data_IF_573604304994
#
_entry.id   IF_573604304994
#
_cell.length_a   1.000
_cell.length_b   1.000
_cell.length_c   1.000
_cell.angle_alpha   90.00
_cell.angle_beta   90.00
_cell.angle_gamma   90.00
#
_symmetry.space_group_name_H-M   'P 1'
#
loop_
_entity.id
_entity.type
_entity.pdbx_description
1 polymer ?
#
# COMPACT_ATOMS: atom_id res chain seq x y z
N UNK A 1 -34.15 10.25 15.35
CA UNK A 1 -34.02 9.04 14.09
C UNK A 1 -32.96 9.25 13.66
N UNK A 2 -32.16 8.28 13.42
CA UNK A 2 -32.11 6.78 13.58
C UNK A 2 -30.54 6.38 14.24
N UNK A 3 -30.82 5.65 15.28
CA UNK A 3 -29.68 5.42 15.91
C UNK A 3 -30.16 3.89 16.21
N UNK A 4 -30.29 3.25 14.77
CA UNK A 4 -30.41 1.43 15.28
C UNK A 4 -29.96 0.56 14.82
N UNK A 5 -28.87 -0.17 14.51
CA UNK A 5 -28.12 -1.07 14.54
C UNK A 5 -26.85 -1.20 14.99
N UNK A 6 -27.17 -0.79 16.68
CA UNK A 6 -25.84 -1.28 17.19
C UNK A 6 -25.60 -3.29 17.60
N UNK A 7 -26.99 -3.83 17.64
CA UNK A 7 -27.06 -5.53 17.99
C UNK A 7 -26.09 -6.35 17.30
N UNK A 8 -25.63 -6.08 15.92
CA UNK A 8 -24.70 -6.84 15.17
C UNK A 8 -23.84 -6.59 15.94
N UNK A 9 -23.10 -5.53 16.35
CA UNK A 9 -21.38 -5.25 16.30
C UNK A 9 -21.27 -5.87 17.54
N UNK A 10 -21.99 -6.16 18.66
CA UNK A 10 -21.80 -7.09 19.66
C UNK A 10 -21.53 -8.24 19.60
N UNK A 11 -22.51 -8.92 19.13
CA UNK A 11 -22.36 -10.44 18.64
C UNK A 11 -20.81 -10.94 18.31
N UNK A 12 -19.88 -10.28 17.33
CA UNK A 12 -19.16 -10.32 17.17
C UNK A 12 -17.90 -10.52 18.05
N UNK A 13 -17.87 -9.68 18.79
CA UNK A 13 -17.07 -9.25 19.38
C UNK A 13 -16.87 -10.45 21.12
N UNK A 14 -17.80 -11.17 21.05
CA UNK A 14 -18.31 -11.87 22.72
C UNK A 14 -17.78 -13.47 22.30
N UNK A 15 -17.27 -13.64 20.77
CA UNK A 15 -16.87 -14.88 20.66
C UNK A 15 -15.44 -14.83 20.29
N UNK A 16 -14.29 -14.75 21.19
CA UNK A 16 -13.34 -14.02 20.47
C UNK A 16 -11.95 -14.15 22.04
N UNK A 17 -13.22 -14.42 23.19
CA UNK A 17 -12.85 -14.01 24.74
C UNK A 17 -12.50 -15.60 25.31
N UNK A 18 -12.45 -16.82 24.62
CA UNK A 18 -11.96 -18.18 25.61
C UNK A 18 -11.88 -19.10 24.96
N UNK A 19 -10.78 -19.82 25.41
CA UNK A 19 -10.15 -20.03 26.54
C UNK A 19 -8.77 -19.62 26.91
N UNK A 20 -8.16 -18.90 28.31
CA UNK A 20 -7.64 -19.05 28.31
C UNK A 20 -7.52 -19.45 30.26
N UNK A 21 -7.34 -21.10 29.95
CA UNK A 21 -7.57 -22.13 31.47
C UNK A 21 -8.17 -23.05 30.77
N UNK A 22 -6.70 -24.09 30.86
CA UNK A 22 -6.66 -25.13 31.54
C UNK A 22 -4.70 -25.63 30.66
N UNK A 23 -4.84 -26.71 31.62
CA UNK A 23 -3.49 -27.48 31.66
C UNK A 23 -1.96 -26.34 32.42
N UNK A 24 -2.31 -26.37 33.34
CA UNK A 24 -1.12 -26.93 35.09
C UNK A 24 -1.38 -28.16 35.38
N UNK A 25 -0.91 -28.64 35.74
CA UNK A 25 -0.50 -30.23 36.24
C UNK A 25 -1.00 -31.58 35.29
N UNK A 26 0.49 -31.99 34.73
CA UNK A 26 1.06 -33.41 35.21
C UNK A 26 2.24 -33.07 35.12
N UNK A 27 2.90 -34.27 36.15
CA UNK A 27 4.03 -34.94 35.47
C UNK A 27 5.65 -34.78 36.19
N UNK A 28 5.77 -35.01 37.53
CA UNK A 28 6.92 -34.88 37.70
C UNK A 28 6.80 -36.87 37.98
N UNK A 29 8.14 -37.48 37.82
CA UNK A 29 8.78 -38.60 38.39
C UNK A 29 9.93 -39.50 37.31
N UNK A 30 10.97 -39.93 38.21
CA UNK A 30 11.88 -40.85 38.10
C UNK A 30 13.67 -40.70 37.67
N UNK A 31 13.66 -40.81 39.25
CA UNK A 31 15.08 -41.56 39.59
C UNK A 31 15.84 -42.35 37.94
N UNK A 32 17.39 -42.46 38.18
CA UNK A 32 18.39 -42.56 39.44
C UNK A 32 19.33 -43.23 38.79
N UNK A 33 20.88 -42.92 38.87
CA UNK A 33 22.08 -43.27 39.42
C UNK A 33 23.31 -43.89 37.90
N UNK A 34 24.12 -43.21 38.41
CA UNK A 34 25.22 -43.81 37.47
C UNK A 34 26.54 -43.55 37.92
N UNK A 35 27.14 -44.56 37.98
CA UNK A 35 28.16 -45.35 38.61
C UNK A 35 29.73 -44.84 38.52
N UNK A 36 30.76 -45.09 38.86
CA UNK A 36 32.24 -44.63 38.64
C UNK A 36 32.57 -45.91 37.62
N UNK A 37 33.46 -45.47 36.87
CA UNK A 37 34.94 -45.69 36.87
C UNK A 37 35.98 -44.74 35.89
N UNK A 38 36.82 -44.66 35.68
CA UNK A 38 37.99 -44.14 35.27
C UNK A 38 39.12 -45.07 34.29
N UNK A 39 39.77 -44.75 33.63
CA UNK A 39 41.45 -45.65 33.56
C UNK A 39 42.20 -44.29 32.54
N UNK A 40 43.38 -44.31 32.84
CA UNK A 40 44.60 -43.57 32.26
C UNK A 40 44.84 -44.47 31.00
N UNK A 41 45.62 -43.56 29.55
CA UNK A 41 47.33 -44.48 29.57
C UNK A 41 47.51 -43.93 28.33
N UNK A 42 48.65 -42.71 28.90
CA UNK A 42 49.91 -43.16 28.06
C UNK A 42 50.23 -43.08 26.56
N UNK A 43 50.88 -42.03 25.89
CA UNK A 43 52.02 -41.63 25.43
C UNK A 43 52.30 -42.61 23.63
N UNK A 44 52.45 -42.00 22.81
CA UNK A 44 53.90 -41.66 21.99
C UNK A 44 53.88 -41.03 20.61
N UNK A 45 55.36 -40.84 20.59
CA UNK A 45 55.88 -39.27 20.31
C UNK A 45 56.53 -39.35 18.89
N UNK A 46 56.01 -38.02 18.04
CA UNK A 46 57.16 -37.70 17.07
C UNK A 46 57.85 -35.86 17.20
N UNK A 47 58.86 -35.84 16.67
CA UNK A 47 59.82 -35.07 17.57
C UNK A 47 59.81 -33.76 16.59
N UNK A 48 60.18 -32.71 16.88
CA UNK A 48 60.41 -31.50 16.64
C UNK A 48 61.09 -30.24 17.17
N UNK A 49 62.48 -30.02 17.12
CA UNK A 49 63.31 -29.61 18.09
C UNK A 49 63.17 -27.96 17.95
N UNK A 50 62.33 -27.66 19.26
CA UNK A 50 61.96 -26.56 19.55
C UNK A 50 63.08 -26.35 20.72
N UNK A 51 63.70 -25.36 20.14
CA UNK A 51 64.66 -24.46 21.32
C UNK A 51 63.64 -23.03 22.04
N UNK A 52 63.79 -23.18 22.82
CA UNK A 52 62.56 -21.85 23.36
C UNK A 52 61.05 -22.15 23.48
N UNK A 53 60.40 -22.01 24.35
CA UNK A 53 58.54 -22.48 23.96
C UNK A 53 57.96 -21.97 23.62
N UNK A 54 58.67 -21.00 23.26
CA UNK A 54 57.20 -19.58 22.80
C UNK A 54 57.67 -18.52 21.54
N UNK A 55 58.71 -18.41 20.68
CA UNK A 55 59.72 -17.98 19.90
C UNK A 55 59.76 -18.51 18.71
N UNK A 56 58.75 -17.62 17.19
CA UNK A 56 59.48 -17.42 16.27
C UNK A 56 60.32 -16.63 15.84
N UNK A 57 61.67 -16.89 15.06
CA UNK A 57 62.57 -15.63 14.73
C UNK A 57 63.51 -15.88 13.71
N UNK A 58 63.14 -15.72 12.93
CA UNK A 58 64.32 -15.31 11.76
C UNK A 58 65.09 -13.90 11.58
N UNK A 59 66.46 -14.35 10.97
CA UNK A 59 67.46 -13.32 11.28
C UNK A 59 67.58 -13.23 9.29
N UNK A 60 68.41 -12.11 9.00
CA UNK A 60 68.81 -12.16 8.04
C UNK A 60 69.95 -10.83 7.67
N UNK A 61 70.92 -11.23 6.95
CA UNK A 61 72.30 -10.31 7.23
C UNK A 61 72.21 -9.76 5.81
N UNK A 62 72.64 -8.58 5.55
CA UNK A 62 73.09 -8.40 4.27
C UNK A 62 73.97 -7.21 4.86
N UNK A 63 75.46 -7.13 4.08
CA UNK A 63 76.83 -6.63 4.36
C UNK A 63 76.67 -6.11 5.67
N UNK A 64 76.86 -4.76 6.26
CA UNK A 64 77.32 -4.53 7.76
C UNK A 64 75.61 -4.53 8.56
N UNK A 65 74.61 -5.06 7.82
CA UNK A 65 73.27 -4.93 8.22
C UNK A 65 72.62 -6.16 8.36
N UNK A 66 72.59 -6.24 10.33
CA UNK A 66 71.75 -8.07 10.23
C UNK A 66 70.23 -7.64 10.75
N UNK A 67 69.18 -7.99 10.49
CA UNK A 67 67.89 -8.01 11.04
C UNK A 67 67.25 -8.97 11.33
N UNK A 68 67.03 -8.68 12.40
CA UNK A 68 66.10 -10.14 13.32
C UNK A 68 64.53 -9.71 13.54
N UNK A 69 63.92 -10.77 13.03
CA UNK A 69 62.36 -10.41 13.54
C UNK A 69 62.09 -11.86 14.07
N UNK A 70 61.89 -11.52 15.80
CA UNK A 70 61.04 -12.37 16.72
C UNK A 70 59.75 -12.22 16.72
N UNK A 71 58.69 -13.24 17.15
CA UNK A 71 56.85 -13.14 17.03
C UNK A 71 56.97 -13.50 18.50
N UNK A 72 55.92 -13.74 19.27
CA UNK A 72 55.57 -14.19 20.35
C UNK A 72 53.99 -14.07 20.92
N UNK A 73 53.41 -15.12 21.64
CA UNK A 73 53.17 -16.48 21.36
C UNK A 73 53.90 -16.86 19.93
N UNK A 74 54.57 -18.27 20.19
CA UNK A 74 54.74 -18.86 18.77
C UNK A 74 53.42 -19.49 18.24
N UNK A 75 52.33 -20.18 19.27
CA UNK A 75 51.24 -20.26 19.09
C UNK A 75 50.45 -19.49 19.35
N UNK A 76 50.00 -18.43 19.20
CA UNK A 76 48.70 -17.89 19.36
C UNK A 76 47.14 -18.04 19.44
N UNK A 77 46.23 -18.10 20.25
CA UNK A 77 44.96 -17.81 20.07
C UNK A 77 44.17 -17.11 20.06
N UNK A 78 42.83 -17.24 19.37
CA UNK A 78 42.05 -16.32 18.89
C UNK A 78 42.23 -14.71 20.35
N UNK A 79 42.13 -13.66 20.69
CA UNK A 79 42.44 -13.06 20.89
C UNK A 79 43.58 -12.69 21.78
N UNK A 80 44.32 -12.98 21.89
CA UNK A 80 45.84 -13.09 22.37
C UNK A 80 46.38 -11.63 22.02
N UNK A 81 47.48 -11.16 22.55
CA UNK A 81 48.49 -10.33 21.71
C UNK A 81 49.39 -10.52 21.39
N UNK A 82 49.97 -10.83 20.17
CA UNK A 82 50.97 -11.16 19.30
C UNK A 82 52.25 -9.72 20.10
N UNK A 83 53.58 -10.11 19.90
CA UNK A 83 54.33 -8.99 20.50
C UNK A 83 55.76 -9.67 19.10
N UNK A 84 55.51 -8.52 18.11
CA UNK A 84 56.53 -8.66 17.07
C UNK A 84 57.60 -8.02 17.26
N UNK A 85 59.03 -8.05 17.14
CA UNK A 85 59.72 -6.83 17.67
C UNK A 85 61.25 -7.43 16.33
N UNK A 86 61.18 -6.60 15.80
CA UNK A 86 62.00 -5.94 14.82
C UNK A 86 63.19 -5.27 15.29
N UNK A 87 64.41 -6.04 15.71
CA UNK A 87 65.83 -5.55 15.61
C UNK A 87 66.66 -5.59 14.42
N UNK A 88 67.43 -4.12 14.10
CA UNK A 88 68.00 -4.11 13.15
C UNK A 88 69.46 -3.69 13.92
N UNK A 89 70.82 -4.24 13.54
CA UNK A 89 71.61 -3.89 13.99
C UNK A 89 73.03 -3.76 12.89
N UNK A 90 73.45 -3.00 12.94
CA UNK A 90 74.27 -2.08 11.90
C UNK A 90 76.07 -1.89 12.80
N UNK A 91 76.48 -2.08 11.51
CA UNK A 91 78.16 -1.55 11.89
C UNK A 91 78.28 0.00 11.97
N UNK A 92 79.66 0.50 12.82
CA UNK A 92 79.81 1.73 13.21
C UNK A 92 79.85 2.38 11.11
N UNK A 93 79.12 4.07 11.34
CA UNK A 93 78.94 4.58 9.98
C UNK A 93 77.88 4.24 8.95
N UNK A 94 77.47 2.88 9.59
CA UNK A 94 76.46 3.00 8.69
C UNK A 94 74.93 3.80 9.05
N UNK A 95 73.86 4.35 8.21
CA UNK A 95 73.03 4.76 8.63
C UNK A 95 71.89 3.97 8.53
N UNK A 96 70.77 3.68 9.45
CA UNK A 96 69.46 2.94 9.08
C UNK A 96 68.76 3.59 9.34
N UNK A 97 67.46 3.22 8.06
CA UNK A 97 66.51 3.89 7.52
C UNK A 97 65.44 3.09 8.16
N UNK A 98 64.74 3.07 8.92
CA UNK A 98 63.70 2.09 9.57
C UNK A 98 62.37 2.24 8.67
N UNK A 99 61.69 1.50 8.32
CA UNK A 99 60.40 1.51 7.40
C UNK A 99 59.35 2.15 8.71
N UNK A 100 58.23 3.31 7.77
CA UNK A 100 57.52 3.90 8.20
C UNK A 100 56.60 3.27 8.35
N UNK A 101 56.07 2.26 9.48
CA UNK A 101 55.13 1.38 10.18
C UNK A 101 53.54 1.50 10.36
N UNK A 102 53.09 1.14 8.94
CA UNK A 102 51.42 1.19 9.12
C UNK A 102 50.94 0.66 6.98
N UNK A 103 51.47 0.90 6.21
CA UNK A 103 51.48 0.77 5.04
C UNK A 103 51.09 -1.30 4.67
N UNK A 104 51.93 -2.31 5.59
CA UNK A 104 52.04 -3.16 5.44
C UNK A 104 51.37 -4.09 6.21
N UNK A 105 50.80 -3.74 7.38
CA UNK A 105 50.19 -4.41 8.26
C UNK A 105 48.55 -4.00 8.42
N UNK A 106 48.04 -3.62 7.44
CA UNK A 106 46.47 -3.37 7.65
C UNK A 106 45.32 -4.84 8.13
N UNK A 107 46.25 -5.74 7.78
CA UNK A 107 45.73 -6.97 8.08
C UNK A 107 45.41 -6.79 9.94
N UNK A 108 46.37 -6.90 11.02
CA UNK A 108 46.34 -6.43 12.22
C UNK A 108 46.02 -5.49 12.97
N UNK A 109 45.40 -5.32 13.94
CA UNK A 109 45.44 -4.10 14.67
C UNK A 109 46.10 -4.03 15.84
N UNK A 110 46.74 -2.62 15.68
CA UNK A 110 48.03 -2.07 16.47
C UNK A 110 47.68 -1.34 17.70
N UNK A 111 48.11 -2.27 18.69
CA UNK A 111 47.69 -1.59 19.82
C UNK A 111 48.61 -0.81 20.31
N UNK A 112 49.96 -1.16 20.49
CA UNK A 112 50.98 -0.15 21.03
C UNK A 112 52.31 -0.32 19.76
N UNK A 113 53.09 0.62 19.59
CA UNK A 113 54.34 0.81 19.41
C UNK A 113 55.59 1.72 20.30
N UNK A 114 56.55 0.81 19.99
CA UNK A 114 57.87 1.36 21.35
C UNK A 114 58.89 1.44 20.62
N UNK A 115 59.36 2.65 19.68
CA UNK A 115 61.09 2.26 18.68
C UNK A 115 61.91 3.20 20.16
N UNK A 116 63.18 1.73 19.85
CA UNK A 116 64.08 2.35 20.87
C UNK A 116 65.62 2.43 19.86
N UNK A 117 66.56 3.46 20.06
CA UNK A 117 67.84 3.32 19.32
C UNK A 117 68.98 3.36 20.72
N UNK A 118 69.67 2.18 20.47
CA UNK A 118 71.03 2.21 21.44
C UNK A 118 72.37 1.71 20.49
N UNK A 119 73.37 2.21 20.89
CA UNK A 119 74.60 1.47 20.61
C UNK A 119 75.50 0.69 21.59
N UNK A 120 75.34 -0.36 20.89
CA UNK A 120 75.96 -1.90 21.66
C UNK A 120 77.39 -1.40 22.56
N UNK A 121 77.89 -2.19 23.01
CA UNK A 121 79.28 -2.44 23.55
C UNK A 121 80.35 -2.06 22.50
N UNK A 122 79.89 -2.99 20.98
CA UNK A 122 80.93 -3.46 20.28
C UNK A 122 80.84 -2.30 19.51
N UNK A 123 80.20 -0.92 19.73
CA UNK A 123 80.05 0.48 19.00
C UNK A 123 78.89 0.32 17.54
N UNK A 124 78.00 -1.02 17.43
CA UNK A 124 77.57 -0.93 16.63
C UNK A 124 76.10 -0.48 16.65
N UNK A 125 75.23 0.75 15.50
CA UNK A 125 74.00 0.78 16.06
C UNK A 125 72.92 -0.45 16.54
N UNK A 126 71.78 -0.33 17.26
CA UNK A 126 70.96 -0.90 17.31
C UNK A 126 69.68 -0.20 17.26
N UNK A 127 68.96 -0.68 16.20
CA UNK A 127 67.61 -0.05 16.53
C UNK A 127 66.28 -1.37 16.44
N UNK A 128 65.47 -0.86 17.87
CA UNK A 128 64.20 -2.19 18.34
C UNK A 128 63.14 -1.63 17.66
N UNK A 129 62.59 -2.19 17.23
CA UNK A 129 61.00 -1.63 16.90
C UNK A 129 59.95 -2.88 17.53
N UNK A 130 59.40 -2.42 19.14
CA UNK A 130 58.25 -3.51 19.57
C UNK A 130 56.72 -3.14 19.23
N UNK A 131 56.12 -4.40 18.38
CA UNK A 131 54.95 -4.21 18.31
C UNK A 131 53.91 -4.42 19.28
N UNK A 132 52.36 -4.46 19.43
CA UNK A 132 51.79 -5.40 20.23
C UNK A 132 50.64 -5.74 18.46
N UNK A 133 50.45 -6.36 18.65
CA UNK A 133 49.35 -6.65 17.09
C UNK A 133 48.39 -8.09 17.27
N UNK A 134 46.94 -7.57 17.19
CA UNK A 134 46.07 -8.88 17.41
C UNK A 134 45.56 -8.84 16.30
N UNK A 135 45.07 -10.45 15.79
CA UNK A 135 44.74 -11.34 14.87
C UNK A 135 42.99 -10.85 15.01
N UNK A 136 42.20 -10.91 14.02
CA UNK A 136 40.93 -10.55 13.96
C UNK A 136 40.35 -11.87 13.87
N UNK A 137 40.80 -13.20 13.40
CA UNK A 137 40.25 -14.47 13.33
C UNK A 137 40.99 -15.57 13.34
N UNK A 138 40.59 -16.99 13.53
CA UNK A 138 41.85 -18.03 13.84
C UNK A 138 41.95 -18.38 12.39
N UNK A 139 42.85 -19.24 11.99
CA UNK A 139 43.37 -19.99 11.10
C UNK A 139 44.73 -19.30 10.82
N UNK A 140 45.52 -19.64 9.25
CA UNK A 140 46.50 -19.67 9.47
C UNK A 140 46.90 -17.69 8.89
N UNK A 141 48.15 -16.98 8.97
CA UNK A 141 48.36 -15.75 9.39
C UNK A 141 49.75 -15.55 8.63
N UNK A 142 50.29 -14.60 8.22
CA UNK A 142 51.42 -14.08 7.99
C UNK A 142 52.23 -12.67 8.06
N UNK A 143 53.19 -12.20 8.66
CA UNK A 143 53.75 -11.34 9.15
C UNK A 143 54.46 -11.01 7.28
N UNK A 144 53.76 -9.69 6.54
CA UNK A 144 54.62 -10.17 5.28
C UNK A 144 55.82 -9.45 5.12
N UNK A 145 56.99 -9.29 4.38
CA UNK A 145 58.02 -9.12 4.18
C UNK A 145 58.30 -6.93 4.72
N UNK A 146 59.16 -7.35 5.71
CA UNK A 146 59.54 -5.43 6.02
C UNK A 146 61.06 -5.22 5.32
N UNK A 147 60.43 -3.91 4.79
CA UNK A 147 61.91 -3.60 3.68
C UNK A 147 62.43 -2.80 4.65
N UNK A 148 63.76 -2.64 4.77
CA UNK A 148 64.47 -1.64 5.86
C UNK A 148 65.83 -1.27 4.80
N UNK A 149 66.10 0.42 4.99
CA UNK A 149 66.95 0.46 3.89
C UNK A 149 68.07 1.00 4.72
N UNK A 150 69.35 0.79 4.28
CA UNK A 150 70.36 1.73 4.67
C UNK A 150 71.56 1.81 3.78
N UNK A 151 72.09 3.33 4.54
CA UNK A 151 73.57 4.25 3.98
C UNK A 151 74.52 3.58 4.28
N UNK A 152 75.49 3.33 3.49
CA UNK A 152 77.40 3.12 4.16
C UNK A 152 78.08 4.05 4.17
N UNK A 153 77.97 5.01 5.50
CA UNK A 153 78.88 5.42 5.30
C UNK A 153 80.73 5.78 5.37
N UNK A 154 81.01 4.21 5.45
CA UNK A 154 82.48 3.97 5.72
C UNK A 154 83.12 4.52 5.06
N UNK A 155 83.83 4.70 4.92
CA UNK A 155 85.59 5.29 3.96
C UNK A 155 85.39 4.09 2.74
N UNK A 156 85.26 4.37 1.68
CA UNK A 156 86.30 3.43 0.62
C UNK A 156 84.99 2.31 -0.07
N UNK A 157 83.58 2.73 1.01
CA UNK A 157 81.95 1.51 -0.07
C UNK A 157 81.33 2.65 -0.38
N UNK A 158 81.07 2.01 -1.57
CA UNK A 158 80.40 2.86 -1.96
C UNK A 158 78.75 3.14 -1.34
N UNK A 159 78.00 4.49 -1.32
CA UNK A 159 77.15 4.67 -0.26
C UNK A 159 75.62 3.97 -0.80
N UNK A 160 75.41 3.59 -1.98
CA UNK A 160 74.27 2.81 -2.25
C UNK A 160 74.71 2.35 -3.55
N UNK A 161 73.71 1.31 -4.12
CA UNK A 161 73.87 0.39 -5.37
C UNK A 161 74.19 1.67 -6.46
N UNK A 162 74.60 1.52 -7.93
CA UNK A 162 74.22 2.32 -8.69
C UNK A 162 72.93 2.44 -9.69
N UNK A 163 72.42 4.14 -8.96
CA UNK A 163 70.84 4.50 -9.66
C UNK A 163 69.84 4.25 -8.52
N UNK A 164 70.12 3.75 -7.13
CA UNK A 164 69.60 3.50 -6.18
C UNK A 164 69.78 4.95 -4.74
N UNK A 165 69.01 5.21 -3.90
CA UNK A 165 69.85 6.08 -2.99
C UNK A 165 70.06 5.79 -1.48
N UNK A 166 69.48 4.07 -1.69
CA UNK A 166 69.82 3.11 -0.70
C UNK A 166 70.00 1.46 -0.29
N UNK A 167 70.65 1.26 0.28
CA UNK A 167 70.53 -0.67 0.07
C UNK A 167 69.29 -1.38 1.00
N UNK A 168 68.59 -2.18 0.49
CA UNK A 168 67.58 -2.56 0.64
C UNK A 168 67.89 -3.79 1.64
N UNK A 169 66.94 -4.01 2.17
CA UNK A 169 67.38 -5.38 3.04
C UNK A 169 65.61 -5.84 3.75
N UNK A 170 65.17 -6.89 2.91
CA UNK A 170 63.66 -7.39 3.17
C UNK A 170 64.39 -8.23 4.44
N UNK A 171 62.79 -8.46 5.13
CA UNK A 171 62.88 -9.65 6.03
C UNK A 171 62.01 -10.33 5.36
N UNK A 172 61.93 -11.90 5.72
CA UNK A 172 61.40 -13.27 5.07
C UNK A 172 59.98 -12.86 5.64
N UNK A 173 59.03 -13.81 4.71
CA UNK A 173 57.67 -13.45 5.27
C UNK A 173 57.25 -14.48 6.53
N UNK A 174 56.73 -14.34 7.58
CA UNK A 174 56.40 -14.87 8.22
C UNK A 174 55.07 -15.74 8.65
N UNK A 175 55.17 -16.72 8.54
CA UNK A 175 53.77 -17.85 8.46
C UNK A 175 53.36 -18.17 9.62
N UNK A 176 52.11 -18.21 10.27
CA UNK A 176 51.79 -18.41 11.88
C UNK A 176 50.42 -18.92 11.95
N UNK A 177 50.09 -19.69 12.63
CA UNK A 177 48.58 -20.68 12.78
C UNK A 177 48.04 -19.96 14.23
N UNK A 178 46.61 -19.02 14.01
CA UNK A 178 46.45 -18.75 15.47
C UNK A 178 44.90 -20.20 15.83
N UNK A 179 45.19 -20.29 16.54
CA UNK A 179 44.53 -21.76 17.80
C UNK A 179 43.07 -21.29 17.93
N UNK A 180 41.94 -22.06 17.59
CA UNK A 180 40.62 -21.33 18.24
C UNK A 180 40.49 -22.23 19.80
N UNK A 181 40.09 -21.06 20.17
CA UNK A 181 39.72 -21.42 21.57
C UNK A 181 37.93 -22.43 21.46
N UNK A 182 37.52 -22.28 20.28
CA UNK A 182 35.98 -23.47 20.36
C UNK A 182 36.80 -24.70 20.57
N UNK A 183 36.34 -24.99 21.89
CA UNK A 183 36.23 -26.38 21.92
C UNK A 183 36.03 -27.75 21.07
N UNK A 184 37.40 -28.40 20.38
CA UNK A 184 36.79 -29.25 19.56
C UNK A 184 35.94 -30.41 19.88
N UNK A 185 34.60 -30.39 20.21
CA UNK A 185 33.81 -31.17 20.58
C UNK A 185 32.44 -30.61 20.67
N UNK A 186 33.00 -29.50 21.01
CA UNK A 186 31.60 -28.74 20.99
C UNK A 186 30.68 -28.36 19.50
N UNK A 187 31.51 -28.38 18.61
CA UNK A 187 30.65 -28.68 17.51
C UNK A 187 29.20 -29.28 17.18
N UNK A 188 29.68 -30.88 17.39
CA UNK A 188 28.39 -31.30 17.46
C UNK A 188 27.13 -31.27 18.41
N UNK A 189 27.90 -30.61 20.30
CA UNK A 189 26.57 -30.11 20.81
C UNK A 189 26.34 -28.76 20.98
N UNK A 190 26.56 -27.97 20.12
CA UNK A 190 26.22 -26.77 19.29
C UNK A 190 25.00 -27.08 18.30
N UNK A 191 24.84 -28.37 17.88
CA UNK A 191 23.25 -28.74 17.38
C UNK A 191 22.85 -28.96 18.71
N UNK A 192 21.71 -27.27 18.90
CA UNK A 192 20.58 -27.81 19.86
C UNK A 192 19.89 -29.11 19.23
N UNK A 193 19.56 -29.64 20.39
CA UNK A 193 18.63 -31.02 19.99
C UNK A 193 17.24 -30.00 18.85
N UNK A 194 17.41 -30.94 17.66
CA UNK A 194 16.78 -30.77 16.99
C UNK A 194 15.35 -31.63 16.89
N UNK A 195 14.77 -30.92 17.93
CA UNK A 195 13.27 -31.62 17.88
C UNK A 195 12.64 -31.80 17.25
N UNK A 196 12.22 -32.84 16.85
CA UNK A 196 11.25 -33.14 15.51
C UNK A 196 10.31 -32.47 15.37
N UNK A 197 10.21 -31.33 14.65
CA UNK A 197 9.01 -30.74 14.81
C UNK A 197 7.88 -31.01 15.14
N UNK A 198 6.94 -31.23 15.89
CA UNK A 198 5.62 -31.88 16.28
C UNK A 198 4.80 -31.71 14.90
N UNK A 199 4.05 -32.80 14.28
CA UNK A 199 3.52 -32.37 13.03
C UNK A 199 2.44 -31.72 13.19
N UNK A 200 2.63 -30.33 12.02
CA UNK A 200 1.93 -29.22 12.73
C UNK A 200 0.39 -29.69 12.15
N UNK A 201 -0.47 -29.85 13.38
CA UNK A 201 -1.81 -30.17 13.94
C UNK A 201 -2.58 -29.75 12.84
N UNK A 202 -3.23 -30.41 11.68
CA UNK A 202 -3.75 -30.04 10.44
C UNK A 202 -5.66 -30.22 10.93
N UNK A 203 -5.64 -30.25 12.40
CA UNK A 203 -6.86 -29.49 12.99
C UNK A 203 -7.10 -27.61 12.96
N UNK A 204 -6.48 -27.05 13.04
CA UNK A 204 -6.22 -25.86 12.38
C UNK A 204 -6.10 -25.21 11.18
N UNK A 205 -5.81 -25.67 10.47
CA UNK A 205 -5.57 -25.91 8.82
C UNK A 205 -7.14 -26.46 8.12
N UNK A 206 -7.83 -27.67 8.17
CA UNK A 206 -9.08 -27.05 7.76
C UNK A 206 -9.89 -26.17 8.29
N UNK A 207 -9.72 -25.29 9.75
CA UNK A 207 -10.79 -24.37 9.80
C UNK A 207 -10.31 -22.86 8.56
N UNK A 208 -9.19 -22.79 8.41
CA UNK A 208 -9.12 -21.88 8.09
C UNK A 208 -8.90 -21.99 6.17
N UNK A 209 -8.52 -22.88 5.37
CA UNK A 209 -9.61 -23.76 4.10
C UNK A 209 -10.89 -23.83 4.26
N UNK A 210 -11.58 -24.04 5.49
CA UNK A 210 -13.18 -23.50 5.01
C UNK A 210 -13.65 -22.44 5.44
N UNK A 211 -12.67 -21.43 6.25
CA UNK A 211 -13.15 -19.62 6.09
C UNK A 211 -12.98 -19.28 5.01
N UNK A 212 -11.69 -19.61 4.27
CA UNK A 212 -11.52 -18.94 2.99
C UNK A 212 -12.45 -19.31 1.73
N UNK A 213 -12.68 -20.70 1.80
CA UNK A 213 -13.84 -21.15 0.95
C UNK A 213 -14.92 -20.64 1.22
N UNK A 214 -15.21 -20.18 2.03
CA UNK A 214 -16.80 -19.71 2.22
C UNK A 214 -16.54 -18.15 2.05
N UNK A 215 -15.45 -17.57 2.51
CA UNK A 215 -15.43 -16.36 2.09
C UNK A 215 -15.27 -15.87 0.32
N UNK A 216 -14.34 -16.90 -0.16
CA UNK A 216 -14.76 -16.97 -1.87
C UNK A 216 -16.16 -17.15 -2.41
N UNK A 217 -16.84 -17.98 -1.67
CA UNK A 217 -18.68 -18.20 -1.97
C UNK A 217 -19.29 -17.05 -1.74
N UNK A 218 -19.13 -16.13 -0.94
CA UNK A 218 -19.52 -14.78 -0.59
C UNK A 218 -19.43 -13.66 -1.31
N UNK A 219 -18.09 -13.24 -1.51
CA UNK A 219 -17.33 -12.67 -2.70
C UNK A 219 -17.73 -12.26 -4.25
N UNK A 220 -17.76 -13.74 -4.29
CA UNK A 220 -18.25 -13.70 -6.05
C UNK A 220 -20.36 -14.44 -5.71
N UNK A 221 -20.98 -14.71 -5.03
CA UNK A 221 -22.58 -14.83 -5.11
C UNK A 221 -22.83 -13.49 -4.69
N UNK A 222 -22.33 -12.90 -3.60
CA UNK A 222 -23.33 -11.36 -3.05
C UNK A 222 -23.34 -10.58 -4.21
N UNK A 223 -22.22 -10.26 -5.16
CA UNK A 223 -22.58 -9.27 -6.36
C UNK A 223 -23.44 -9.83 -6.98
N UNK A 224 -23.28 -10.90 -7.76
CA UNK A 224 -24.36 -11.80 -8.94
C UNK A 224 -25.91 -11.44 -8.25
N UNK A 225 -26.04 -12.11 -6.48
CA UNK A 225 -27.75 -12.28 -5.92
C UNK A 225 -27.76 -10.60 -5.98
N UNK A 226 -27.18 -9.62 -5.88
CA UNK A 226 -27.88 -8.08 -5.88
C UNK A 226 -27.97 -7.91 -6.74
N UNK A 227 -26.94 -8.26 -8.08
CA UNK A 227 -26.82 -7.72 -9.76
C UNK A 227 -28.70 -8.28 -10.31
N UNK A 228 -28.56 -9.52 -9.93
CA UNK A 228 -30.10 -10.07 -9.99
C UNK A 228 -31.16 -9.77 -9.37
N UNK A 229 -31.54 -8.75 -7.95
CA UNK A 229 -32.01 -8.66 -7.20
C UNK A 229 -32.17 -6.84 -8.12
N UNK A 230 -31.54 -6.11 -8.37
CA UNK A 230 -31.18 -5.08 -8.83
C UNK A 230 -32.48 -5.44 -10.17
N UNK A 231 -32.27 -5.89 -10.99
CA UNK A 231 -32.51 -5.73 -12.43
C UNK A 231 -33.93 -6.69 -12.49
N UNK A 232 -34.41 -7.44 -11.26
CA UNK A 232 -35.77 -7.65 -11.07
C UNK A 232 -36.48 -6.57 -10.53
N UNK A 233 -35.42 -5.72 -9.68
CA UNK A 233 -36.32 -4.29 -9.17
C UNK A 233 -37.27 -3.41 -10.31
N UNK A 234 -35.92 -3.71 -11.45
CA UNK A 234 -35.79 -2.57 -12.55
C UNK A 234 -37.19 -3.37 -13.29
N UNK A 235 -37.41 -4.42 -13.86
CA UNK A 235 -38.26 -4.86 -14.48
C UNK A 235 -39.61 -4.65 -13.88
N UNK A 236 -39.95 -4.77 -12.41
CA UNK A 236 -41.08 -4.75 -11.82
C UNK A 236 -41.84 -3.09 -11.74
N UNK A 237 -40.84 -2.56 -12.24
CA UNK A 237 -41.15 -0.61 -12.19
C UNK A 237 -41.39 -0.21 -13.97
N UNK A 238 -41.41 -1.28 -14.77
CA UNK A 238 -41.89 -0.92 -16.20
C UNK A 238 -43.24 -1.09 -16.63
N UNK A 239 -43.86 0.28 -16.26
CA UNK A 239 -45.40 0.36 -16.45
C UNK A 239 -45.49 0.66 -18.44
N UNK A 240 -46.48 -0.36 -19.11
CA UNK A 240 -46.57 0.15 -20.17
C UNK A 240 -47.22 1.45 -20.39
N UNK A 241 -47.01 2.11 -21.69
CA UNK A 241 -47.40 3.58 -22.16
C UNK A 241 -48.96 3.24 -21.76
N UNK A 242 -49.87 2.28 -22.39
CA UNK A 242 -50.99 2.18 -22.32
C UNK A 242 -51.16 2.04 -20.56
N UNK A 243 -50.71 1.37 -19.57
CA UNK A 243 -50.95 0.95 -18.08
C UNK A 243 -50.96 2.54 -17.60
N UNK A 244 -49.74 3.01 -18.16
CA UNK A 244 -49.91 4.96 -17.36
C UNK A 244 -51.07 5.73 -17.75
N UNK A 245 -51.26 6.01 -19.34
CA UNK A 245 -52.53 6.51 -19.63
C UNK A 245 -53.92 6.07 -19.18
N UNK A 246 -54.21 4.52 -18.91
CA UNK A 246 -55.35 4.06 -18.15
C UNK A 246 -55.42 4.36 -16.87
N UNK A 247 -54.10 4.54 -16.64
CA UNK A 247 -53.68 4.39 -14.43
C UNK A 247 -54.53 6.37 -14.78
N UNK A 248 -54.10 7.13 -15.41
CA UNK A 248 -55.01 8.30 -15.33
C UNK A 248 -56.02 8.69 -15.87
N UNK A 249 -56.53 7.72 -16.82
CA UNK A 249 -57.63 7.82 -17.33
C UNK A 249 -58.77 7.48 -16.30
N UNK A 250 -58.43 6.35 -15.78
CA UNK A 250 -59.33 5.87 -14.67
C UNK A 250 -59.40 6.68 -13.41
N UNK A 251 -58.84 7.31 -13.19
CA UNK A 251 -58.57 8.95 -11.73
C UNK A 251 -59.25 9.59 -12.61
N UNK A 252 -59.19 10.11 -13.57
CA UNK A 252 -60.31 11.05 -14.40
C UNK A 252 -61.52 10.67 -14.11
N UNK A 253 -61.97 9.26 -14.14
CA UNK A 253 -63.38 8.88 -14.11
C UNK A 253 -63.74 8.52 -13.47
N UNK A 254 -63.04 8.14 -12.13
CA UNK A 254 -63.35 8.07 -10.99
C UNK A 254 -63.63 9.33 -9.96
N UNK A 255 -63.55 10.55 -10.87
CA UNK A 255 -63.20 11.83 -9.94
C UNK A 255 -65.06 12.14 -10.35
N UNK A 256 -65.22 13.21 -9.63
CA UNK A 256 -66.71 14.01 -10.01
C UNK A 256 -66.72 14.56 -11.31
N UNK A 257 -68.31 14.14 -11.23
CA UNK A 257 -68.48 14.67 -12.50
C UNK A 257 -68.16 16.49 -12.82
N UNK A 258 -67.48 16.72 -14.16
CA UNK A 258 -67.42 18.03 -13.89
C UNK A 258 -69.05 18.79 -14.16
N UNK A 259 -69.05 20.29 -13.84
CA UNK A 259 -69.88 20.79 -14.15
C UNK A 259 -69.41 22.41 -14.14
N UNK A 260 -70.22 23.32 -15.32
CA UNK A 260 -69.81 24.79 -15.49
C UNK A 260 -68.33 24.88 -15.78
N UNK A 261 -67.39 25.77 -15.40
CA UNK A 261 -66.02 25.84 -15.70
C UNK A 261 -65.03 24.47 -15.86
N UNK A 262 -65.45 23.65 -14.98
CA UNK A 262 -64.76 22.40 -14.81
C UNK A 262 -64.89 21.58 -15.86
N UNK A 263 -66.02 21.54 -16.52
CA UNK A 263 -65.47 21.15 -17.61
C UNK A 263 -65.02 21.42 -18.87
N UNK A 264 -63.57 22.45 -18.88
CA UNK A 264 -62.33 23.08 -19.51
C UNK A 264 -61.71 22.19 -19.27
N UNK A 265 -61.49 21.70 -17.72
CA UNK A 265 -60.42 21.43 -16.95
C UNK A 265 -60.50 19.89 -16.86
N UNK A 266 -61.71 19.40 -17.12
CA UNK A 266 -61.97 18.29 -17.60
C UNK A 266 -61.04 17.42 -18.66
N UNK A 267 -61.77 18.41 -19.98
CA UNK A 267 -61.19 17.91 -21.66
C UNK A 267 -59.85 18.38 -21.94
N UNK A 268 -59.03 19.48 -21.07
CA UNK A 268 -57.71 19.83 -20.92
C UNK A 268 -57.09 18.08 -20.71
N UNK A 269 -56.92 18.03 -19.45
CA UNK A 269 -56.75 16.69 -18.56
C UNK A 269 -56.77 15.58 -19.87
N UNK A 270 -57.60 15.39 -20.48
CA UNK A 270 -58.56 14.23 -21.07
C UNK A 270 -57.70 14.21 -22.31
N UNK A 271 -57.64 15.12 -23.18
CA UNK A 271 -56.64 15.34 -24.05
C UNK A 271 -55.15 15.34 -24.00
N UNK A 272 -54.70 15.91 -22.94
CA UNK A 272 -53.49 15.74 -22.36
C UNK A 272 -53.36 14.04 -21.91
N UNK A 273 -53.62 13.31 -21.56
CA UNK A 273 -53.49 11.80 -21.44
C UNK A 273 -53.77 11.50 -22.69
N UNK A 274 -54.26 11.55 -23.65
CA UNK A 274 -54.48 10.68 -25.21
C UNK A 274 -52.82 11.49 -25.41
N UNK A 275 -52.55 12.56 -26.02
CA UNK A 275 -51.63 13.14 -26.64
C UNK A 275 -50.30 12.48 -25.86
N UNK A 276 -50.04 12.22 -24.61
CA UNK A 276 -48.94 11.87 -23.97
C UNK A 276 -48.97 10.14 -24.48
N UNK A 277 -50.00 9.56 -24.62
CA UNK A 277 -50.27 8.30 -24.79
C UNK A 277 -49.85 8.28 -26.07
N UNK A 278 -49.71 9.25 -27.39
CA UNK A 278 -49.38 8.66 -28.91
C UNK A 278 -47.86 9.11 -28.81
N UNK A 279 -47.73 9.95 -27.75
CA UNK A 279 -45.98 10.51 -27.86
C UNK A 279 -45.35 8.90 -27.41
N UNK A 280 -45.62 8.96 -25.81
CA UNK A 280 -45.35 7.58 -25.05
C UNK A 280 -45.01 5.81 -26.24
N UNK A 281 -46.27 5.95 -27.02
CA UNK A 281 -46.21 4.41 -27.71
C UNK A 281 -46.06 4.84 -29.44
N UNK A 282 -46.66 5.30 -29.80
CA UNK A 282 -46.49 6.12 -31.43
C UNK A 282 -45.32 7.08 -31.79
N UNK A 283 -44.46 7.94 -30.63
CA UNK A 283 -43.37 8.62 -30.64
C UNK A 283 -43.61 9.58 -31.91
N UNK A 284 -45.53 9.85 -31.46
CA UNK A 284 -45.77 11.08 -32.37
C UNK A 284 -45.93 12.47 -31.06
N UNK A 285 -45.06 13.61 -31.37
CA UNK A 285 -44.77 14.51 -29.96
C UNK A 285 -45.80 15.12 -29.87
N UNK A 286 -47.33 14.83 -29.63
CA UNK A 286 -48.41 15.34 -29.54
C UNK A 286 -48.31 16.64 -28.59
N UNK A 287 -47.93 16.45 -27.85
CA UNK A 287 -47.80 17.38 -26.59
C UNK A 287 -47.68 18.67 -26.96
N UNK A 288 -46.29 18.67 -27.98
CA UNK A 288 -45.32 19.67 -28.04
C UNK A 288 -46.23 19.91 -29.52
N UNK A 289 -46.64 19.69 -30.34
CA UNK A 289 -47.32 19.87 -31.47
C UNK A 289 -48.93 20.88 -31.13
N UNK A 290 -49.37 21.64 -31.81
CA UNK A 290 -50.94 22.36 -32.26
C UNK A 290 -51.56 21.43 -32.56
N UNK A 291 -52.94 21.52 -32.31
CA UNK A 291 -53.71 20.60 -32.86
C UNK A 291 -53.33 19.72 -34.24
N UNK A 292 -53.91 21.15 -34.89
CA UNK A 292 -53.75 20.94 -36.59
C UNK A 292 -52.20 20.33 -36.95
N UNK A 293 -51.36 20.47 -36.46
CA UNK A 293 -49.74 20.31 -37.10
C UNK A 293 -49.81 18.46 -36.50
N UNK A 294 -50.36 18.41 -35.19
CA UNK A 294 -50.60 17.02 -34.39
C UNK A 294 -51.19 16.04 -35.82
N UNK A 295 -52.47 16.59 -36.27
CA UNK A 295 -53.01 16.15 -36.93
C UNK A 295 -52.93 15.74 -38.19
N UNK A 296 -51.84 16.79 -38.98
CA UNK A 296 -51.48 16.12 -40.13
C UNK A 296 -50.02 15.45 -40.41
N UNK A 297 -49.41 15.48 -38.83
CA UNK A 297 -48.52 14.43 -38.52
C UNK A 297 -49.32 13.04 -38.61
N UNK A 298 -50.19 12.45 -37.61
CA UNK A 298 -51.09 11.55 -37.61
C UNK A 298 -51.26 11.15 -38.45
N UNK A 299 -52.13 12.28 -39.67
CA UNK A 299 -52.86 11.10 -40.97
C UNK A 299 -51.74 10.66 -41.90
N UNK A 300 -50.41 10.77 -41.52
CA UNK A 300 -49.12 9.76 -42.11
C UNK A 300 -49.01 9.17 -41.80
N UNK A 301 -48.90 8.71 -40.12
CA UNK A 301 -48.23 7.96 -39.41
C UNK A 301 -49.20 6.40 -40.26
N UNK A 302 -48.32 5.18 -40.36
CA UNK A 302 -48.68 4.33 -40.76
C UNK A 302 -49.05 3.25 -39.45
N UNK A 303 -48.53 3.45 -38.28
CA UNK A 303 -49.17 2.79 -37.27
C UNK A 303 -50.69 3.20 -36.46
N UNK A 304 -51.31 4.00 -37.37
CA UNK A 304 -52.60 4.37 -37.03
C UNK A 304 -53.72 4.13 -38.08
N UNK A 305 -54.64 3.01 -37.77
CA UNK A 305 -55.85 3.23 -38.83
C UNK A 305 -56.91 3.91 -39.10
N UNK A 306 -57.18 3.90 -40.88
CA UNK A 306 -58.47 5.15 -40.70
C UNK A 306 -59.32 5.69 -39.68
N UNK A 307 -59.67 4.65 -39.03
CA UNK A 307 -60.48 4.62 -38.17
C UNK A 307 -60.18 5.67 -36.83
N UNK A 308 -58.83 5.20 -36.40
CA UNK A 308 -57.68 5.88 -35.30
C UNK A 308 -58.34 7.72 -36.06
N UNK A 309 -57.71 7.55 -37.07
CA UNK A 309 -57.23 8.94 -37.47
C UNK A 309 -58.79 9.61 -37.35
N UNK A 310 -59.78 9.05 -37.62
CA UNK A 310 -61.14 9.79 -37.53
C UNK A 310 -61.46 10.08 -36.07
N UNK A 311 -61.09 9.08 -35.25
CA UNK A 311 -61.10 9.57 -34.04
C UNK A 311 -60.63 10.53 -33.56
N UNK A 312 -58.97 10.77 -33.50
CA UNK A 312 -58.43 11.43 -32.88
C UNK A 312 -58.85 12.80 -33.81
N UNK A 313 -59.04 13.43 -35.07
CA UNK A 313 -59.14 14.44 -35.81
C UNK A 313 -60.96 15.16 -34.94
N UNK A 314 -61.54 14.24 -34.68
CA UNK A 314 -62.72 14.69 -33.65
C UNK A 314 -62.95 14.94 -32.19
N UNK A 315 -62.26 14.21 -31.73
CA UNK A 315 -61.72 14.03 -30.30
C UNK A 315 -61.32 15.19 -30.10
N UNK A 316 -59.70 15.67 -30.58
CA UNK A 316 -58.91 16.56 -30.38
C UNK A 316 -59.67 18.24 -30.66
N UNK A 317 -60.65 18.14 -31.73
CA UNK A 317 -61.36 19.16 -32.64
C UNK A 317 -62.43 19.72 -31.17
N UNK A 318 -63.29 18.51 -30.72
CA UNK A 318 -63.83 18.61 -29.65
C UNK A 318 -63.24 19.32 -28.36
N UNK A 319 -62.19 18.46 -27.81
CA UNK A 319 -60.94 19.34 -26.60
C UNK A 319 -61.21 20.97 -27.00
N UNK A 320 -60.67 21.08 -28.02
CA UNK A 320 -60.39 22.81 -28.32
C UNK A 320 -61.64 23.19 -28.50
N UNK A 321 -62.31 23.42 -28.93
CA UNK A 321 -63.98 24.07 -28.86
C UNK A 321 -64.19 23.90 -27.24
N UNK A 322 -64.40 23.10 -26.54
CA UNK A 322 -64.34 23.62 -25.28
C UNK A 322 -63.12 24.50 -24.67
N UNK A 323 -61.90 24.14 -25.04
CA UNK A 323 -60.60 24.60 -24.11
C UNK A 323 -60.95 26.34 -25.19
N UNK A 324 -60.93 26.77 -26.03
CA UNK A 324 -60.72 27.85 -26.38
C UNK A 324 -62.19 28.82 -27.17
N UNK A 325 -63.47 28.06 -27.36
CA UNK A 325 -63.88 28.68 -27.83
C UNK A 325 -65.23 28.34 -26.74
N UNK A 326 -65.10 28.50 -25.68
CA UNK A 326 -65.68 28.31 -24.18
C UNK A 326 -66.63 27.29 -24.60
N UNK A 327 -67.20 26.34 -25.45
CA UNK A 327 -68.16 25.44 -25.46
C UNK A 327 -68.49 24.81 -23.84
N UNK A 328 -69.81 24.47 -23.31
CA UNK A 328 -69.99 24.02 -22.39
C UNK A 328 -71.01 22.18 -22.99
N UNK A 329 -70.53 21.03 -23.15
CA UNK A 329 -70.85 19.74 -23.95
C UNK A 329 -71.63 19.35 -22.74
N UNK A 330 -72.78 18.71 -23.16
CA UNK A 330 -73.57 18.34 -22.28
C UNK A 330 -73.01 17.44 -21.12
N UNK A 331 -73.59 16.29 -20.59
CA UNK A 331 -73.13 15.23 -19.85
C UNK A 331 -72.63 13.72 -20.36
N UNK A 332 -74.19 14.19 -21.66
CA UNK A 332 -74.02 12.60 -22.84
C UNK A 332 -72.55 13.09 -23.06
N UNK A 333 -72.23 13.92 -23.85
CA UNK A 333 -70.86 14.56 -24.48
C UNK A 333 -69.89 14.07 -24.04
N UNK A 334 -69.74 14.48 -22.70
CA UNK A 334 -68.73 14.48 -21.79
C UNK A 334 -68.11 12.86 -21.16
N UNK A 335 -69.90 11.96 -21.00
CA UNK A 335 -69.65 10.64 -21.08
C UNK A 335 -68.78 10.03 -22.40
N UNK A 336 -69.38 10.19 -23.80
CA UNK A 336 -68.74 9.80 -24.51
C UNK A 336 -67.81 10.20 -24.90
N UNK A 337 -67.00 11.34 -25.04
CA UNK A 337 -65.53 11.51 -25.01
C UNK A 337 -64.34 11.09 -24.38
N UNK A 338 -65.07 10.56 -22.47
CA UNK A 338 -64.41 9.55 -22.23
C UNK A 338 -64.46 8.27 -22.55
N UNK A 339 -65.44 7.60 -23.07
CA UNK A 339 -65.88 6.39 -23.29
C UNK A 339 -65.04 6.20 -24.83
N UNK A 340 -65.00 7.13 -25.04
CA UNK A 340 -64.23 7.11 -27.06
C UNK A 340 -62.70 7.32 -27.03
N UNK A 341 -62.30 7.81 -26.06
CA UNK A 341 -60.77 7.88 -25.43
C UNK A 341 -60.29 6.38 -24.43
N UNK A 342 -60.81 5.88 -23.60
CA UNK A 342 -61.09 4.59 -23.30
C UNK A 342 -60.93 3.30 -24.19
N UNK A 343 -61.61 3.51 -25.33
CA UNK A 343 -62.06 2.33 -26.42
C UNK A 343 -60.50 2.44 -27.29
N UNK A 344 -60.29 4.15 -27.56
CA UNK A 344 -59.30 4.05 -28.10
C UNK A 344 -58.00 3.36 -27.58
N UNK A 345 -57.67 3.73 -25.97
CA UNK A 345 -56.23 3.29 -25.34
C UNK A 345 -56.33 1.24 -25.70
N UNK A 346 -57.67 0.86 -25.73
CA UNK A 346 -58.26 -0.44 -25.32
C UNK A 346 -57.71 -1.32 -26.77
N UNK A 347 -58.35 -0.92 -28.13
CA UNK A 347 -57.99 -0.96 -29.24
C UNK A 347 -56.53 -0.53 -29.68
N UNK A 348 -55.76 0.40 -29.29
CA UNK A 348 -54.54 0.45 -29.64
C UNK A 348 -53.36 -0.47 -28.50
N UNK A 349 -54.03 -0.63 -27.41
CA UNK A 349 -52.69 -1.34 -26.34
C UNK A 349 -51.87 -2.53 -26.55
N UNK A 350 -52.30 -3.07 -27.79
CA UNK A 350 -50.72 -4.43 -28.10
C UNK A 350 -49.64 -4.07 -28.43
N UNK A 351 -48.52 -4.22 -27.80
CA UNK A 351 -46.93 -3.65 -28.20
C UNK A 351 -46.64 -2.22 -27.51
N UNK A 352 -47.23 -1.96 -26.66
CA UNK A 352 -47.10 -0.55 -25.79
C UNK A 352 -45.88 -1.08 -25.80
N UNK A 353 -44.48 -0.26 -25.63
CA UNK A 353 -42.99 0.15 -25.02
C UNK A 353 -43.33 0.57 -23.46
N UNK A 354 -42.19 -0.83 -22.59
CA UNK A 354 -42.43 -0.09 -21.31
C UNK A 354 -41.37 0.54 -20.95
N UNK A 355 -42.25 1.70 -19.99
CA UNK A 355 -41.39 2.87 -19.81
C UNK A 355 -41.53 3.03 -17.95
N UNK A 356 -40.40 4.00 -18.09
CA UNK A 356 -39.85 3.83 -16.55
C UNK A 356 -40.84 4.82 -15.79
N UNK A 357 -41.51 4.59 -14.95
CA UNK A 357 -42.56 5.67 -13.94
C UNK A 357 -41.48 6.85 -13.39
N UNK A 358 -40.35 7.39 -13.03
CA UNK A 358 -39.62 8.09 -13.09
C UNK A 358 -39.87 9.01 -14.16
N UNK A 359 -40.04 8.72 -15.32
CA UNK A 359 -40.27 9.77 -16.23
C UNK A 359 -41.29 10.37 -16.66
N UNK A 360 -42.64 9.50 -16.37
CA UNK A 360 -44.04 9.88 -16.63
C UNK A 360 -44.57 10.51 -15.60
N UNK A 361 -43.57 11.12 -14.32
CA UNK A 361 -43.92 11.70 -13.74
C UNK A 361 -43.29 13.25 -13.70
N UNK A 362 -42.85 13.42 -14.58
CA UNK A 362 -42.49 15.14 -15.17
C UNK A 362 -43.34 16.04 -15.59
N UNK A 363 -44.25 15.64 -15.68
CA UNK A 363 -45.41 16.86 -16.56
C UNK A 363 -45.29 18.35 -15.56
N UNK A 364 -45.14 19.44 -16.46
CA UNK A 364 -44.36 21.04 -15.40
C UNK A 364 -45.90 21.13 -14.97
N UNK A 365 -46.24 21.52 -14.07
CA UNK A 365 -47.47 22.29 -13.49
C UNK A 365 -47.39 22.29 -12.19
N UNK A 366 -46.49 23.03 -11.17
CA UNK A 366 -47.17 24.59 -10.09
C UNK A 366 -45.42 24.85 -9.55
N UNK A 367 -45.21 25.88 -10.28
CA UNK A 367 -44.26 26.92 -9.74
C UNK A 367 -45.20 28.16 -9.53
N UNK A 368 -45.88 28.27 -8.48
CA UNK A 368 -46.44 29.74 -7.92
C UNK A 368 -46.63 29.23 -6.39
N UNK A 369 -45.54 29.22 -5.56
CA UNK A 369 -45.50 29.74 -4.20
C UNK A 369 -44.07 29.39 -3.22
N UNK A 370 -43.28 30.13 -3.21
CA UNK A 370 -42.39 30.12 -1.73
C UNK A 370 -41.16 31.08 -2.26
N UNK A 371 -41.50 32.51 -2.07
CA UNK A 371 -40.59 33.82 -1.58
C UNK A 371 -40.80 34.36 -0.96
N UNK A 372 -41.34 34.41 0.39
CA UNK A 372 -41.44 34.91 1.61
C UNK A 372 -40.67 34.27 2.33
N UNK A 373 -39.72 34.91 3.29
CA UNK A 373 -39.25 34.07 4.41
C UNK A 373 -37.72 33.38 4.37
N UNK A 374 -37.04 34.60 3.69
CA UNK A 374 -35.32 34.20 4.62
C UNK A 374 -34.44 35.60 4.31
N UNK A 375 -34.93 36.51 5.39
CA UNK A 375 -33.58 37.81 5.38
C UNK A 375 -33.86 38.17 6.65
N UNK A 376 -33.58 37.67 7.58
CA UNK A 376 -33.24 38.59 9.25
C UNK A 376 -32.13 37.92 10.21
N UNK A 377 -30.82 39.05 9.60
CA UNK A 377 -29.90 38.95 10.59
C UNK A 377 -28.81 39.56 9.81
N UNK A 378 -28.07 40.55 9.72
CA UNK A 378 -27.23 41.10 9.47
C UNK A 378 -27.02 42.97 9.92
N UNK A 379 -26.57 43.36 10.64
CA UNK A 379 -26.23 44.17 11.55
C UNK A 379 -24.90 44.65 11.78
N UNK A 380 -24.37 45.08 11.05
CA UNK A 380 -23.03 45.93 11.83
C UNK A 380 -23.75 47.73 11.32
N UNK A 381 -22.72 48.35 12.95
CA UNK A 381 -23.42 50.09 13.19
C UNK A 381 -22.58 50.42 11.92
N UNK A 382 -22.38 51.50 11.19
CA UNK A 382 -22.33 53.09 11.97
C UNK A 382 -23.01 54.06 11.27
N UNK A 383 -23.02 55.44 11.96
CA UNK A 383 -23.75 56.51 11.93
C UNK A 383 -23.19 57.21 10.04
N UNK A 384 -23.98 57.92 9.27
CA UNK A 384 -24.16 59.12 8.49
C UNK A 384 -25.24 59.84 8.26
N UNK A 385 -25.64 61.31 9.07
CA UNK A 385 -26.03 62.05 8.57
C UNK A 385 -26.56 62.19 7.23
N UNK A 386 -27.91 63.15 7.54
CA UNK A 386 -28.81 63.37 7.17
C UNK A 386 -28.34 64.53 5.81
N UNK A 387 -29.24 63.81 4.44
CA UNK A 387 -29.74 65.03 3.05
C UNK A 387 -29.48 66.13 3.44
N UNK A 388 -28.80 67.02 2.72
CA UNK A 388 -29.82 66.74 1.08
C UNK A 388 -29.45 68.44 0.27
N UNK A 389 -28.78 68.94 -0.66
CA UNK A 389 -29.57 69.04 -1.90
C UNK A 389 -29.55 70.26 -2.29
N UNK A 390 -29.55 70.62 -3.79
CA UNK A 390 -30.29 71.94 -4.14
C UNK A 390 -29.42 72.68 -4.73
N UNK A 391 -28.90 72.94 -5.84
CA UNK A 391 -28.95 74.04 -6.49
C UNK A 391 -28.57 75.72 -6.02
N UNK A 392 -27.29 75.97 -6.58
CA UNK A 392 -26.80 77.56 -7.27
C UNK A 392 -27.26 77.67 -8.21
N UNK A 393 -27.93 78.76 -8.22
CA UNK A 393 -28.51 80.16 -9.13
C UNK A 393 -28.62 81.41 -8.19
N UNK A 394 -28.14 82.37 -8.06
CA UNK A 394 -27.45 83.19 -8.99
C UNK A 394 -28.02 84.57 -8.86
N UNK A 395 -27.44 85.75 -8.49
CA UNK A 395 -28.17 86.94 -8.61
C UNK A 395 -28.10 87.71 -7.03
N UNK A 396 -27.33 88.55 -6.59
CA UNK A 396 -27.12 89.86 -6.24
C UNK A 396 -26.09 89.97 -5.22
N UNK A 397 -25.29 90.79 -5.73
CA UNK A 397 -24.24 91.62 -5.04
C UNK A 397 -22.63 90.29 -4.98
#
# INVERSE_FOLDING_TARGET
>A
MIFRNSFFLRAVFAALCFPLFSIYTLYADNHDLADENGQESKKKNVNVKGTGPDLIQNSIQRGPVKVTVKLQPSKPVIGDILTLTLEVSAEEGVELLMPEFGQSMERFNIVDFVPRKSIDDDGRSLATHRYRLQTPSSGVHAIPSLMIEFVDRRPGNPMAPEGEDAYEVLTERLEFNVESVVPTGVADEMKAPLRELAPVGAGKAKLWVGLILTLLFLSLGLPFAWRGWQQHRIRSRRRSAFDIAYSRLNKLRLGPNPEGDEVSAFFVELSDIVRHYLEDRFDLHAPELTTEEFLEVAATSPDLTSEHKSFLQEFLRQADQVKFARHIPGAESINKALRSATNFLEQTKQDAPLLDESSASRSPNMRRRSKSESTLNAVPREEAIMAGGGKKEGGYG
#
